data_IF_918544471869
#
_entry.id   IF_918544471869
#
_cell.length_a   1.000
_cell.length_b   1.000
_cell.length_c   1.000
_cell.angle_alpha   90.00
_cell.angle_beta   90.00
_cell.angle_gamma   90.00
#
_symmetry.space_group_name_H-M   'P 1'
#
loop_
_entity.id
_entity.type
_entity.pdbx_description
1 polymer ?
#
# COMPACT_ATOMS: atom_id res chain seq x y z
N UNK A 1 5.26 -32.73 0.67
CA UNK A 1 5.25 -31.72 2.03
C UNK A 1 5.62 -30.24 1.22
N UNK A 2 4.65 -29.83 1.24
CA UNK A 2 4.29 -27.85 0.37
C UNK A 2 4.49 -26.95 1.73
N UNK A 3 5.66 -26.42 1.95
CA UNK A 3 5.87 -25.30 3.56
C UNK A 3 5.26 -24.45 2.23
N UNK A 4 3.99 -23.95 3.43
CA UNK A 4 3.29 -22.70 2.86
C UNK A 4 4.26 -22.01 3.52
N UNK A 5 4.65 -20.74 2.69
CA UNK A 5 5.40 -19.63 2.81
C UNK A 5 4.45 -18.71 3.47
N UNK A 6 4.26 -18.42 4.84
CA UNK A 6 3.58 -17.29 5.31
C UNK A 6 3.86 -16.15 4.96
N UNK A 7 3.39 -15.63 3.75
CA UNK A 7 3.44 -14.20 3.55
C UNK A 7 2.71 -13.39 4.74
N UNK A 8 3.36 -12.78 5.34
CA UNK A 8 2.92 -11.86 6.11
C UNK A 8 2.54 -10.43 5.55
N UNK A 9 0.96 -9.88 5.18
CA UNK A 9 0.81 -8.74 4.90
C UNK A 9 0.93 -8.08 6.26
N UNK A 10 2.27 -6.59 5.43
CA UNK A 10 2.14 -6.02 6.88
C UNK A 10 1.57 -4.38 6.61
N UNK A 11 0.48 -4.10 7.48
CA UNK A 11 0.22 -2.85 7.40
C UNK A 11 0.42 -1.76 8.38
N UNK A 12 1.10 -0.83 8.23
CA UNK A 12 1.45 -0.01 9.59
C UNK A 12 0.49 1.43 9.15
N UNK A 13 -0.37 2.22 10.20
CA UNK A 13 -0.47 3.67 10.30
C UNK A 13 0.35 4.34 11.28
N UNK A 14 0.82 5.27 10.42
CA UNK A 14 1.87 6.23 10.87
C UNK A 14 0.81 7.45 11.05
N UNK A 15 0.92 8.76 12.65
CA UNK A 15 0.13 9.71 12.22
C UNK A 15 1.34 11.00 12.51
N UNK A 16 1.42 11.61 11.70
CA UNK A 16 1.93 13.26 11.71
C UNK A 16 1.12 14.14 12.13
N UNK A 17 1.60 14.68 13.11
CA UNK A 17 0.59 15.59 14.00
C UNK A 17 1.60 16.85 13.87
N UNK A 18 1.15 18.28 14.65
CA UNK A 18 2.21 19.68 14.59
C UNK A 18 1.43 19.84 16.22
N UNK A 19 2.54 20.30 17.27
CA UNK A 19 2.22 21.45 18.22
C UNK A 19 2.66 22.46 18.07
N UNK A 20 1.73 24.07 18.71
CA UNK A 20 2.66 24.85 18.95
C UNK A 20 2.87 25.11 20.21
N UNK A 21 4.42 25.15 19.99
CA UNK A 21 5.13 24.87 21.56
C UNK A 21 5.12 26.43 21.64
N UNK A 22 4.20 26.91 22.31
CA UNK A 22 4.31 28.35 23.29
C UNK A 22 5.11 28.76 24.33
N UNK A 23 6.24 29.07 24.09
CA UNK A 23 7.23 28.96 25.31
C UNK A 23 6.97 30.23 26.15
N UNK A 24 6.69 29.38 27.76
CA UNK A 24 5.86 30.25 28.96
C UNK A 24 4.54 29.41 29.48
N UNK A 25 3.80 28.36 28.93
CA UNK A 25 3.00 27.50 29.85
C UNK A 25 3.84 26.66 30.77
N UNK A 26 3.69 26.94 31.51
CA UNK A 26 3.64 25.36 33.03
C UNK A 26 3.44 24.03 32.19
N UNK A 27 4.20 22.56 32.22
CA UNK A 27 3.70 21.60 31.55
C UNK A 27 2.31 21.28 32.03
N UNK A 28 1.39 21.65 31.05
CA UNK A 28 -0.06 21.09 30.87
C UNK A 28 -0.10 20.80 29.42
N UNK A 29 -0.06 19.08 28.89
CA UNK A 29 -0.95 18.16 28.24
C UNK A 29 -0.19 18.99 26.39
N UNK A 30 0.60 18.91 26.33
CA UNK A 30 0.90 18.98 24.66
C UNK A 30 -0.02 18.88 23.82
N UNK A 31 -1.09 19.83 23.53
CA UNK A 31 -2.34 19.69 22.68
C UNK A 31 -1.95 18.99 21.62
N UNK A 32 -1.92 17.61 21.12
CA UNK A 32 -2.00 17.60 19.89
C UNK A 32 -2.81 18.37 19.18
N UNK A 33 -2.31 19.74 18.62
CA UNK A 33 -2.97 20.08 17.19
C UNK A 33 -3.30 19.12 16.05
N UNK A 34 -4.78 19.54 15.62
CA UNK A 34 -5.15 18.44 14.49
C UNK A 34 -4.01 17.53 13.70
N UNK A 35 -4.33 16.17 13.55
CA UNK A 35 -3.50 15.40 12.55
C UNK A 35 -3.10 16.34 11.12
N UNK A 36 -2.28 15.67 10.92
CA UNK A 36 -1.46 16.72 9.47
C UNK A 36 -1.83 16.33 8.22
N UNK A 37 -0.65 14.81 8.84
CA UNK A 37 -0.99 13.43 7.88
C UNK A 37 -0.84 13.00 8.19
N UNK A 38 -1.50 11.21 7.73
CA UNK A 38 -1.45 10.22 8.43
C UNK A 38 -0.96 8.93 6.68
N UNK A 39 -0.19 8.07 6.90
CA UNK A 39 0.83 7.30 6.27
C UNK A 39 0.13 6.27 6.52
N UNK A 40 -0.31 5.58 5.22
CA UNK A 40 -0.63 3.75 5.63
C UNK A 40 0.00 3.43 4.72
N UNK A 41 0.17 2.41 5.13
CA UNK A 41 1.97 1.41 4.76
C UNK A 41 1.54 0.07 4.45
N UNK A 42 1.47 -0.75 3.46
CA UNK A 42 0.95 -1.55 3.15
C UNK A 42 1.93 -2.66 2.44
N UNK A 43 2.49 -3.56 2.58
CA UNK A 43 3.70 -4.59 1.86
C UNK A 43 3.22 -6.22 1.54
N UNK A 44 3.83 -6.76 0.69
CA UNK A 44 3.07 -7.94 0.19
C UNK A 44 2.14 -8.36 0.05
N UNK A 45 1.51 -7.64 -0.67
CA UNK A 45 -0.23 -7.45 -1.06
C UNK A 45 -0.39 -8.36 -2.73
N UNK A 46 0.64 -9.09 -2.80
CA UNK A 46 0.36 -9.33 -4.54
C UNK A 46 -0.61 -10.59 -4.70
N UNK A 47 -1.30 -10.90 -3.05
CA UNK A 47 -2.52 -12.02 -3.38
C UNK A 47 -3.70 -11.50 -3.57
N UNK A 48 -4.53 -11.62 -4.41
CA UNK A 48 -5.85 -11.10 -4.31
C UNK A 48 -6.90 -12.51 -3.91
N UNK A 49 -6.46 -12.46 -2.33
CA UNK A 49 -7.21 -13.20 -1.49
C UNK A 49 -8.32 -12.74 -0.56
N UNK A 50 -8.71 -13.36 0.57
CA UNK A 50 -9.76 -13.01 1.23
C UNK A 50 -8.86 -12.45 2.74
N UNK A 51 -7.71 -12.31 3.04
CA UNK A 51 -6.96 -12.35 3.93
C UNK A 51 -6.24 -10.41 3.68
N UNK A 52 -5.82 -10.31 1.85
CA UNK A 52 -5.74 -9.53 1.80
C UNK A 52 -6.93 -8.23 1.70
N UNK A 53 -8.18 -8.95 1.15
CA UNK A 53 -9.58 -7.88 1.57
C UNK A 53 -9.44 -7.70 2.44
N UNK A 54 -9.06 -8.11 4.07
CA UNK A 54 -9.69 -7.69 5.03
C UNK A 54 -8.48 -7.06 5.39
N UNK A 55 -7.54 -6.93 4.95
CA UNK A 55 -6.20 -6.21 5.36
C UNK A 55 -6.39 -4.78 4.79
N UNK A 56 -6.88 -4.71 3.35
CA UNK A 56 -7.31 -3.00 2.82
C UNK A 56 -8.84 -2.52 3.15
N UNK A 57 -9.74 -3.31 3.44
CA UNK A 57 -10.73 -2.94 4.27
C UNK A 57 -10.58 -2.51 5.46
N UNK A 58 -9.64 -2.98 6.68
CA UNK A 58 -9.57 -2.38 7.49
C UNK A 58 -8.19 -1.25 7.71
N UNK A 59 -8.12 -1.23 6.43
CA UNK A 59 -6.85 0.19 6.34
C UNK A 59 -7.67 1.22 5.83
N UNK A 60 -8.74 0.57 4.96
CA UNK A 60 -9.65 1.82 4.36
C UNK A 60 -10.27 2.80 5.35
N UNK A 61 -10.43 2.14 6.47
CA UNK A 61 -11.08 2.64 7.94
C UNK A 61 -10.26 3.84 8.63
N UNK A 62 -9.18 3.65 8.40
CA UNK A 62 -8.20 4.49 9.09
C UNK A 62 -8.07 6.03 7.99
N UNK A 63 -8.87 6.02 6.89
CA UNK A 63 -8.39 7.11 6.18
C UNK A 63 -9.09 8.18 6.37
N UNK A 64 -8.61 9.36 6.52
CA UNK A 64 -8.80 10.84 7.04
C UNK A 64 -8.91 11.41 5.63
N UNK A 65 -9.82 11.78 4.53
CA UNK A 65 -9.79 12.15 3.78
C UNK A 65 -9.23 13.27 3.49
N UNK A 66 -8.48 13.83 2.64
CA UNK A 66 -7.38 15.18 2.43
C UNK A 66 -6.22 14.87 3.48
N UNK A 67 -5.71 13.94 4.60
CA UNK A 67 -4.79 14.39 5.03
C UNK A 67 -4.23 12.70 4.82
N UNK A 68 -4.95 11.77 4.50
CA UNK A 68 -3.84 10.28 4.33
C UNK A 68 -3.49 10.04 2.71
N UNK A 69 -2.05 9.51 3.29
CA UNK A 69 -1.98 8.89 1.64
C UNK A 69 -1.37 7.77 1.82
N UNK A 70 -1.51 6.77 1.18
CA UNK A 70 -1.11 5.09 0.94
C UNK A 70 0.03 4.89 0.19
N UNK A 71 0.69 3.89 0.86
CA UNK A 71 2.09 3.60 0.14
C UNK A 71 2.08 2.19 -0.14
N UNK A 72 2.09 1.49 -0.95
CA UNK A 72 2.41 0.14 -1.00
C UNK A 72 3.82 -0.11 -1.39
N UNK A 73 4.52 -1.11 -0.11
CA UNK A 73 6.07 -1.06 0.02
C UNK A 73 6.99 -2.17 -0.89
N UNK A 74 6.06 -3.11 -1.76
CA UNK A 74 7.23 -3.81 -2.98
C UNK A 74 5.74 -5.04 -2.34
N UNK A 75 6.34 -6.10 -3.76
CA UNK A 75 5.67 -7.68 -4.00
C UNK A 75 4.15 -7.18 -4.10
N UNK A 76 3.71 -6.67 -5.00
CA UNK A 76 2.71 -5.88 -5.13
C UNK A 76 1.42 -6.61 -6.27
N UNK A 77 2.65 -7.62 -6.64
CA UNK A 77 1.82 -8.77 -7.90
C UNK A 77 2.83 -9.96 -8.13
N UNK A 78 1.77 -10.90 -7.09
CA UNK A 78 2.94 -12.74 -7.37
C UNK A 78 2.30 -13.22 -8.71
N UNK A 79 3.38 -14.38 -9.34
CA UNK A 79 4.88 -14.13 -8.59
C UNK A 79 5.50 -13.78 -8.97
N UNK A 80 5.28 -12.92 -10.22
CA UNK A 80 6.30 -12.16 -11.27
C UNK A 80 5.69 -10.68 -11.59
N UNK A 81 4.82 -9.85 -10.97
CA UNK A 81 4.93 -8.21 -11.17
C UNK A 81 3.60 -8.77 -12.44
N UNK A 82 3.18 -7.44 -13.02
CA UNK A 82 2.66 -7.10 -13.73
C UNK A 82 2.22 -8.23 -15.34
N UNK A 83 1.66 -8.69 -15.59
CA UNK A 83 1.21 -9.19 -17.30
C UNK A 83 1.45 -8.83 -17.99
N UNK A 84 2.15 -8.51 -19.55
CA UNK A 84 2.52 -7.79 -20.41
C UNK A 84 1.36 -8.41 -21.30
N UNK A 85 0.55 -7.32 -22.25
CA UNK A 85 -0.17 -7.28 -22.98
C UNK A 85 -0.38 -8.65 -24.24
N UNK A 86 -1.35 -9.28 -23.70
CA UNK A 86 -1.46 -10.53 -24.40
C UNK A 86 -1.14 -11.76 -23.90
N UNK A 87 -0.58 -11.49 -22.50
CA UNK A 87 -0.12 -12.78 -21.64
C UNK A 87 -1.71 -13.11 -21.22
N UNK A 88 -2.01 -14.95 -20.68
CA UNK A 88 -2.38 -15.31 -19.74
C UNK A 88 -2.80 -14.66 -18.07
N UNK A 89 -1.76 -13.82 -18.26
CA UNK A 89 -1.55 -13.28 -16.80
C UNK A 89 -2.39 -12.04 -16.59
N UNK A 90 -2.33 -10.86 -18.37
CA UNK A 90 -2.64 -10.10 -17.80
C UNK A 90 -3.80 -9.40 -17.12
N UNK A 91 -4.87 -10.40 -17.65
CA UNK A 91 -6.38 -9.26 -16.64
C UNK A 91 -6.25 -9.78 -15.15
N UNK A 92 -5.63 -10.93 -14.74
CA UNK A 92 -5.53 -11.39 -13.36
C UNK A 92 -4.96 -10.66 -12.25
N UNK A 93 -3.26 -10.12 -12.97
CA UNK A 93 -2.22 -9.19 -12.25
C UNK A 93 -3.16 -7.71 -12.35
N UNK A 94 -3.82 -6.98 -13.44
CA UNK A 94 -4.53 -5.98 -13.70
C UNK A 94 -5.86 -5.63 -12.45
N UNK A 95 -6.33 -7.21 -11.88
CA UNK A 95 -7.17 -7.23 -10.97
C UNK A 95 -6.56 -6.99 -9.81
N UNK A 96 -5.66 -7.93 -9.36
CA UNK A 96 -4.76 -7.65 -8.68
C UNK A 96 -4.73 -6.22 -8.05
N UNK A 97 -3.84 -5.54 -8.96
CA UNK A 97 -3.47 -3.60 -8.59
C UNK A 97 -4.68 -3.23 -8.10
N UNK A 98 -5.41 -3.17 -9.02
CA UNK A 98 -6.95 -2.59 -9.08
C UNK A 98 -7.80 -2.98 -7.79
N UNK A 99 -7.16 -4.21 -7.21
CA UNK A 99 -8.34 -4.27 -6.08
C UNK A 99 -7.15 -3.61 -4.52
N UNK A 100 -6.20 -3.10 -4.90
CA UNK A 100 -5.33 -2.42 -3.60
C UNK A 100 -5.21 -1.02 -3.75
N UNK A 101 -5.41 0.15 -5.11
CA UNK A 101 -5.71 1.19 -5.12
C UNK A 101 -7.43 1.65 -4.87
N UNK A 102 -8.19 0.59 -5.87
CA UNK A 102 -9.34 1.27 -5.71
C UNK A 102 -9.65 2.19 -5.33
N UNK A 103 -10.35 1.36 -3.16
CA UNK A 103 -10.52 1.34 -2.21
C UNK A 103 -10.21 2.97 -1.16
N UNK A 104 -8.92 3.00 -1.94
CA UNK A 104 -8.84 4.02 -1.27
C UNK A 104 -8.76 5.15 -2.22
N UNK A 105 -8.87 5.04 -3.41
CA UNK A 105 -8.91 6.28 -4.19
C UNK A 105 -10.54 6.93 -4.36
N UNK A 106 -11.30 5.44 -3.76
CA UNK A 106 -13.21 6.14 -3.73
C UNK A 106 -12.89 6.61 -2.65
N UNK A 107 -12.03 6.80 -1.41
CA UNK A 107 -12.02 7.57 -0.58
C UNK A 107 -11.32 9.05 -0.40
N UNK A 108 -10.47 9.55 -1.78
CA UNK A 108 -9.76 10.51 -1.81
C UNK A 108 -8.46 10.44 -1.29
N UNK A 109 -8.01 9.58 -1.16
CA UNK A 109 -6.60 8.79 -0.36
C UNK A 109 -5.84 8.64 -1.94
N UNK A 110 -4.60 9.38 -1.72
CA UNK A 110 -3.84 9.23 -2.65
C UNK A 110 -3.10 8.05 -2.58
N UNK A 111 -2.53 6.85 -3.50
CA UNK A 111 -1.98 5.67 -3.52
C UNK A 111 -0.63 5.46 -4.36
N UNK A 112 0.28 5.11 -3.97
CA UNK A 112 1.79 5.08 -4.37
C UNK A 112 2.31 3.81 -4.46
N UNK A 113 2.68 3.17 -5.45
CA UNK A 113 3.33 1.73 -5.44
C UNK A 113 5.00 2.04 -5.33
N UNK A 114 5.42 1.29 -4.88
CA UNK A 114 7.20 0.77 -4.88
C UNK A 114 7.25 -0.47 -5.15
N UNK A 115 7.94 -0.91 -6.09
CA UNK A 115 8.12 -2.18 -6.57
C UNK A 115 9.09 -2.60 -5.90
N UNK A 116 8.50 -4.37 -5.40
CA UNK A 116 9.59 -5.48 -4.78
C UNK A 116 10.02 -5.81 -5.85
N UNK A 117 10.76 -7.32 -5.21
CA UNK A 117 11.60 -8.00 -6.25
C UNK A 117 10.72 -9.21 -6.84
N UNK A 118 9.61 -9.35 -6.65
CA UNK A 118 8.16 -10.11 -7.38
C UNK A 118 7.76 -9.09 -8.76
N UNK A 119 7.45 -7.49 -8.61
CA UNK A 119 7.44 -6.71 -9.05
C UNK A 119 8.43 -6.32 -10.64
N UNK A 120 9.61 -6.67 -10.01
CA UNK A 120 10.66 -6.77 -10.85
C UNK A 120 10.81 -7.75 -11.92
N UNK A 121 10.01 -8.89 -12.06
CA UNK A 121 10.35 -9.70 -12.62
C UNK A 121 11.22 -10.96 -11.55
N UNK A 122 11.71 -10.77 -10.46
CA UNK A 122 12.51 -11.61 -10.10
C UNK A 122 14.01 -11.00 -10.15
N UNK A 123 14.47 -9.94 -10.89
CA UNK A 123 15.47 -9.66 -11.41
C UNK A 123 15.41 -10.43 -13.02
N UNK A 124 14.07 -10.80 -13.49
CA UNK A 124 14.22 -10.90 -14.82
C UNK A 124 14.36 -9.72 -16.08
N UNK A 125 14.79 -10.35 -17.25
CA UNK A 125 14.46 -9.15 -18.80
C UNK A 125 13.97 -8.46 -18.53
N UNK A 126 12.36 -8.56 -18.42
CA UNK A 126 11.09 -8.10 -18.35
C UNK A 126 10.54 -7.67 -17.11
N UNK A 127 11.63 -7.32 -16.32
CA UNK A 127 11.31 -6.46 -14.80
C UNK A 127 11.08 -5.07 -15.37
N UNK A 128 11.42 -3.95 -16.06
CA UNK A 128 11.56 -2.90 -16.36
C UNK A 128 10.11 -2.76 -16.87
N UNK A 129 10.06 -3.19 -17.57
CA UNK A 129 8.61 -3.34 -18.63
C UNK A 129 7.39 -3.34 -17.86
N UNK A 130 7.48 -4.69 -17.07
CA UNK A 130 6.47 -4.99 -16.00
C UNK A 130 6.30 -3.73 -15.02
N UNK A 131 7.14 -3.70 -14.02
CA UNK A 131 6.98 -2.28 -13.65
C UNK A 131 6.54 -0.95 -14.53
N UNK A 132 6.77 -0.36 -15.45
CA UNK A 132 6.19 0.56 -16.31
C UNK A 132 4.72 0.45 -16.93
N UNK A 133 4.51 -0.95 -17.07
CA UNK A 133 2.72 -1.42 -16.96
C UNK A 133 1.87 -1.69 -15.69
N UNK A 134 2.57 -1.36 -14.44
CA UNK A 134 2.12 -1.28 -13.11
C UNK A 134 1.52 0.07 -12.98
N UNK A 135 2.19 1.24 -13.33
CA UNK A 135 1.38 2.63 -13.66
C UNK A 135 1.12 3.30 -15.00
#
# INVERSE_FOLDING_TARGET
MSSRLRLFIVCFVANIAVGNISFGQTANSAKIDSIVSRLVLIGDAGELDLQQDGVINNATTQVIKGVTTVFYLGDNIYPRGMGLPGSKEEQQTKDIITSQFKPFRALNAPVYFIPGNHDWDKSGPLGLEKVRRQG
#
